data_IF_983506193078
#
_entry.id   IF_983506193078
#
_cell.length_a   1.000
_cell.length_b   1.000
_cell.length_c   1.000
_cell.angle_alpha   90.00
_cell.angle_beta   90.00
_cell.angle_gamma   90.00
#
_symmetry.space_group_name_H-M   'P 1'
#
loop_
_entity.id
_entity.type
_entity.pdbx_description
1 polymer ?
#
# COMPACT_ATOMS: atom_id res chain seq x y z
N UNK A 1 -29.84 -48.91 31.47
CA UNK A 1 -30.28 -47.86 31.93
C UNK A 1 -29.05 -46.97 31.13
N UNK A 2 -29.90 -46.55 30.07
CA UNK A 2 -29.15 -45.75 28.96
C UNK A 2 -29.69 -44.30 29.34
N UNK A 3 -29.70 -43.85 30.48
CA UNK A 3 -30.63 -42.66 30.55
C UNK A 3 -29.59 -41.79 31.99
N UNK A 4 -28.48 -41.69 31.33
CA UNK A 4 -27.26 -41.30 32.48
C UNK A 4 -25.58 -40.47 31.32
N UNK A 5 -25.92 -41.25 30.05
CA UNK A 5 -25.26 -40.17 29.06
C UNK A 5 -25.72 -39.75 28.11
N UNK A 6 -27.09 -38.64 28.28
CA UNK A 6 -27.90 -38.05 27.27
C UNK A 6 -27.76 -36.55 27.96
N UNK A 7 -27.06 -36.54 29.27
CA UNK A 7 -27.47 -35.22 29.40
C UNK A 7 -25.90 -33.51 29.40
N UNK A 8 -24.94 -34.26 28.64
CA UNK A 8 -23.66 -33.51 28.59
C UNK A 8 -23.09 -33.26 27.11
N UNK A 9 -24.80 -33.03 26.15
CA UNK A 9 -23.68 -32.68 24.30
C UNK A 9 -24.54 -32.11 23.70
N UNK A 10 -25.21 -30.80 24.94
CA UNK A 10 -26.07 -29.85 24.09
C UNK A 10 -25.17 -28.25 24.15
N UNK A 11 -24.54 -28.53 22.91
CA UNK A 11 -23.41 -27.04 22.71
C UNK A 11 -25.03 -26.81 21.17
N UNK A 12 -25.37 -26.14 22.16
CA UNK A 12 -26.36 -25.69 20.52
C UNK A 12 -25.75 -24.77 19.80
N UNK A 13 -26.02 -25.47 18.70
CA UNK A 13 -24.98 -24.45 16.97
C UNK A 13 -25.51 -23.01 17.39
N UNK A 14 -25.01 -22.18 18.32
CA UNK A 14 -24.43 -21.14 17.70
C UNK A 14 -23.76 -20.90 16.97
N UNK A 15 -24.73 -20.14 15.69
CA UNK A 15 -24.00 -19.60 14.72
C UNK A 15 -23.69 -18.75 14.89
N UNK A 16 -21.65 -18.87 14.93
CA UNK A 16 -20.70 -17.98 14.80
C UNK A 16 -20.89 -17.22 13.37
N UNK A 17 -21.54 -15.78 14.32
CA UNK A 17 -21.78 -14.88 13.00
C UNK A 17 -20.39 -14.61 12.79
N UNK A 18 -19.68 -14.72 11.43
CA UNK A 18 -18.55 -14.12 11.15
C UNK A 18 -18.92 -12.61 10.80
N UNK A 19 -18.63 -11.95 11.64
CA UNK A 19 -18.58 -10.45 11.43
C UNK A 19 -17.04 -9.97 10.98
N UNK A 20 -16.88 -9.99 9.68
CA UNK A 20 -15.82 -9.66 9.09
C UNK A 20 -15.60 -8.12 9.46
N UNK A 21 -15.46 -7.58 10.54
CA UNK A 21 -14.58 -5.90 10.63
C UNK A 21 -13.75 -5.29 9.83
N UNK A 22 -13.29 -6.09 8.86
CA UNK A 22 -11.76 -6.07 8.00
C UNK A 22 -12.61 -4.82 7.25
N UNK A 23 -11.72 -3.76 7.56
CA UNK A 23 -12.43 -2.64 6.76
C UNK A 23 -11.47 -2.36 5.82
N UNK A 24 -11.86 -2.80 4.49
CA UNK A 24 -11.19 -3.16 3.02
C UNK A 24 -10.36 -2.29 2.70
N UNK A 25 -8.91 -1.99 3.06
CA UNK A 25 -8.14 -0.91 2.52
C UNK A 25 -7.99 -0.84 0.92
N UNK A 26 -8.88 -0.23 0.43
CA UNK A 26 -9.31 0.11 -1.72
C UNK A 26 -7.88 0.56 -2.03
N UNK A 27 -7.04 -0.69 -2.35
CA UNK A 27 -5.93 -0.63 -3.29
C UNK A 27 -6.26 -0.41 -4.44
N UNK A 28 -6.93 0.42 -5.33
CA UNK A 28 -7.30 0.51 -6.71
C UNK A 28 -6.43 1.68 -7.37
N UNK A 29 -5.45 2.25 -6.60
CA UNK A 29 -5.05 3.39 -6.73
C UNK A 29 -3.89 3.23 -8.38
N UNK A 30 -3.95 4.00 -9.34
CA UNK A 30 -3.04 3.75 -10.61
C UNK A 30 -1.43 4.26 -10.17
N UNK A 31 -0.55 3.71 -10.32
CA UNK A 31 0.80 4.13 -10.56
C UNK A 31 1.12 5.24 -10.70
N UNK A 32 0.58 6.07 -12.21
CA UNK A 32 0.74 7.56 -12.52
C UNK A 32 0.09 8.31 -11.72
N UNK A 33 -0.42 8.21 -10.57
CA UNK A 33 -1.28 9.02 -9.46
C UNK A 33 -0.44 9.15 -8.13
N UNK A 34 0.30 7.78 -8.29
CA UNK A 34 1.40 7.69 -7.00
C UNK A 34 2.25 8.84 -7.27
N UNK A 35 2.76 8.10 -8.83
CA UNK A 35 4.23 9.09 -9.29
C UNK A 35 4.10 10.90 -9.27
N UNK A 36 2.65 11.10 -9.94
CA UNK A 36 2.24 12.47 -9.16
C UNK A 36 2.79 12.84 -8.46
N UNK A 37 1.67 12.41 -7.78
CA UNK A 37 1.76 12.88 -5.74
C UNK A 37 3.09 12.81 -5.56
N UNK A 38 4.08 12.06 -5.48
CA UNK A 38 5.00 11.95 -4.88
C UNK A 38 6.15 13.59 -5.69
N UNK A 39 6.11 14.06 -7.31
CA UNK A 39 6.45 14.59 -7.46
C UNK A 39 5.97 16.14 -6.79
N UNK A 40 4.49 16.27 -6.66
CA UNK A 40 4.34 17.00 -5.92
C UNK A 40 4.46 17.37 -4.40
N UNK A 41 4.84 16.38 -3.85
CA UNK A 41 5.47 15.98 -2.19
C UNK A 41 7.13 16.40 -2.35
N UNK A 42 7.80 16.04 -3.53
CA UNK A 42 9.27 16.07 -3.10
C UNK A 42 9.64 17.07 -4.16
N UNK A 43 9.41 17.52 -5.14
CA UNK A 43 9.79 18.58 -5.90
C UNK A 43 10.70 18.13 -6.91
N UNK A 44 10.66 16.31 -6.96
CA UNK A 44 11.54 15.80 -7.98
C UNK A 44 10.53 15.22 -9.36
N UNK A 45 10.58 15.79 -10.60
CA UNK A 45 10.32 15.19 -11.11
C UNK A 45 10.42 13.70 -11.67
N UNK A 46 9.09 13.03 -11.92
CA UNK A 46 8.95 12.02 -11.78
C UNK A 46 9.27 11.07 -12.42
N UNK A 47 10.29 12.03 -13.76
CA UNK A 47 10.64 11.04 -14.77
C UNK A 47 11.93 10.70 -14.33
N UNK A 48 12.30 10.36 -13.11
CA UNK A 48 13.49 10.69 -12.32
C UNK A 48 13.48 9.19 -12.07
N UNK A 49 11.82 8.39 -11.64
CA UNK A 49 11.81 7.04 -11.68
C UNK A 49 12.42 6.08 -12.21
N UNK A 50 12.64 7.02 -13.92
CA UNK A 50 13.37 5.88 -14.74
C UNK A 50 15.11 6.09 -15.05
N UNK A 51 15.44 7.12 -14.94
CA UNK A 51 17.12 7.55 -14.69
C UNK A 51 17.71 6.58 -13.58
N UNK A 52 18.94 6.27 -13.86
CA UNK A 52 19.85 5.80 -13.57
C UNK A 52 21.12 6.27 -12.17
N UNK A 53 21.46 5.56 -11.36
CA UNK A 53 22.67 6.17 -10.39
C UNK A 53 22.23 7.31 -9.94
N UNK A 54 21.33 8.15 -9.29
CA UNK A 54 20.70 9.26 -9.10
C UNK A 54 20.26 9.40 -7.82
N UNK A 55 21.08 10.51 -6.84
CA UNK A 55 20.34 10.36 -5.35
C UNK A 55 18.03 10.92 -5.70
N UNK A 56 17.78 11.42 -6.25
CA UNK A 56 17.00 12.29 -6.31
C UNK A 56 15.78 10.62 -6.87
N UNK A 57 16.59 10.35 -7.63
CA UNK A 57 16.14 9.41 -8.53
C UNK A 57 15.40 8.23 -7.21
N UNK A 58 16.81 7.84 -6.93
CA UNK A 58 16.50 6.74 -5.24
C UNK A 58 15.89 6.96 -4.15
N UNK A 59 15.20 8.41 -4.01
CA UNK A 59 14.09 8.91 -3.47
C UNK A 59 12.90 9.00 -4.28
N UNK A 60 12.93 8.76 -5.14
CA UNK A 60 11.46 8.91 -5.85
C UNK A 60 11.24 7.39 -6.22
N UNK A 61 12.26 6.84 -6.26
CA UNK A 61 11.86 5.25 -6.79
C UNK A 61 11.82 4.26 -5.37
N UNK A 62 12.06 5.03 -4.17
CA UNK A 62 12.06 3.77 -2.87
C UNK A 62 9.99 4.26 -2.50
N UNK A 63 10.01 5.91 -2.37
CA UNK A 63 8.59 6.51 -2.10
C UNK A 63 7.53 5.70 -3.17
N UNK A 64 8.24 5.32 -4.57
CA UNK A 64 7.02 5.05 -5.20
C UNK A 64 7.13 3.63 -5.09
N UNK A 65 8.23 2.81 -4.95
CA UNK A 65 7.93 1.11 -4.49
C UNK A 65 6.79 1.12 -2.88
N UNK A 66 7.48 2.25 -2.60
CA UNK A 66 6.36 1.58 -1.02
C UNK A 66 5.02 1.98 -1.04
N UNK A 67 4.46 2.86 -1.84
CA UNK A 67 3.08 3.88 -1.87
C UNK A 67 2.62 2.38 -3.04
N UNK A 68 2.91 2.29 -4.57
CA UNK A 68 2.30 1.02 -4.81
C UNK A 68 2.07 -0.31 -3.99
N UNK A 69 3.39 -0.84 -3.67
CA UNK A 69 3.40 -1.38 -2.52
C UNK A 69 2.12 -1.46 -1.59
N UNK A 70 1.60 -0.61 -0.83
CA UNK A 70 0.67 -0.22 -0.12
C UNK A 70 -0.70 -0.10 -0.36
N UNK A 71 -0.90 0.71 -1.44
CA UNK A 71 -1.83 1.54 -2.06
C UNK A 71 -2.53 0.84 -3.16
N UNK A 72 -1.43 0.36 -3.94
CA UNK A 72 -1.85 -0.25 -5.61
C UNK A 72 -2.25 -1.34 -6.05
N UNK A 73 -2.05 -2.25 -5.08
CA UNK A 73 -2.62 -4.12 -5.32
C UNK A 73 -1.25 -4.41 -5.94
N UNK A 74 -0.01 -3.86 -6.46
CA UNK A 74 0.75 -4.49 -7.23
C UNK A 74 2.17 -5.14 -6.30
N UNK A 75 2.38 -6.03 -7.12
CA UNK A 75 4.10 -6.68 -6.30
C UNK A 75 4.85 -6.57 -7.16
N UNK A 76 5.97 -6.72 -6.86
CA UNK A 76 7.38 -6.60 -6.84
C UNK A 76 7.54 -6.55 -8.30
N UNK A 77 7.26 -7.48 -8.76
CA UNK A 77 7.29 -7.80 -10.81
C UNK A 77 6.40 -6.97 -11.68
N UNK A 78 5.44 -6.04 -11.03
CA UNK A 78 4.15 -4.86 -11.83
C UNK A 78 5.19 -3.99 -11.35
N UNK A 79 5.58 -3.15 -9.83
CA UNK A 79 6.65 -2.32 -9.77
C UNK A 79 7.88 -2.41 -10.79
N UNK A 80 8.65 -3.33 -11.02
CA UNK A 80 9.30 -3.41 -11.76
C UNK A 80 9.68 -2.87 -13.19
N UNK A 81 8.23 -3.19 -13.66
CA UNK A 81 7.49 -2.49 -15.33
C UNK A 81 7.38 -1.23 -15.13
N UNK A 82 6.94 -1.00 -13.89
CA UNK A 82 6.59 0.81 -13.65
C UNK A 82 8.10 1.59 -14.33
N UNK A 83 9.18 1.25 -12.96
CA UNK A 83 10.21 1.55 -12.58
C UNK A 83 11.34 1.31 -14.06
N UNK A 84 11.10 1.24 -15.15
CA UNK A 84 11.82 0.89 -15.90
C UNK A 84 12.14 -0.16 -16.14
N UNK A 85 12.06 -1.66 -15.93
CA UNK A 85 13.03 -2.85 -16.02
C UNK A 85 13.36 -3.24 -15.21
N UNK A 86 13.34 -2.72 -13.73
CA UNK A 86 14.29 -2.98 -12.72
C UNK A 86 14.20 -4.61 -12.42
N UNK A 87 15.34 -5.00 -11.37
CA UNK A 87 14.96 -6.84 -10.62
C UNK A 87 14.09 -6.49 -9.15
N UNK A 88 13.62 -7.33 -9.42
CA UNK A 88 12.68 -7.32 -8.29
C UNK A 88 13.24 -6.99 -6.81
N UNK A 89 14.49 -8.00 -6.53
CA UNK A 89 14.99 -7.75 -5.40
C UNK A 89 15.82 -6.33 -5.57
N UNK A 90 15.97 -5.52 -6.25
CA UNK A 90 15.94 -4.07 -6.17
C UNK A 90 14.72 -3.30 -5.86
N UNK A 91 13.37 -3.47 -6.48
CA UNK A 91 12.14 -3.54 -5.63
C UNK A 91 11.94 -3.08 -4.49
N UNK A 92 12.30 -4.55 -3.82
CA UNK A 92 12.35 -5.10 -2.39
C UNK A 92 13.02 -4.34 -1.61
N UNK A 93 14.25 -4.28 -2.36
CA UNK A 93 15.24 -2.93 -1.29
C UNK A 93 15.21 -1.92 -0.92
N UNK A 94 14.36 -0.93 -2.51
CA UNK A 94 13.50 0.29 -2.62
C UNK A 94 12.01 0.01 -1.63
N UNK A 95 11.63 -0.45 -1.20
CA UNK A 95 10.36 -1.04 0.04
C UNK A 95 11.33 -0.66 1.15
N UNK A 96 12.55 -1.24 1.72
CA UNK A 96 13.43 -0.78 2.98
C UNK A 96 13.61 0.31 2.31
N UNK A 97 14.14 1.08 2.02
CA UNK A 97 14.33 2.24 1.80
C UNK A 97 13.22 2.93 2.02
N UNK A 98 12.36 2.90 1.73
CA UNK A 98 10.80 4.03 1.46
C UNK A 98 9.99 3.66 2.88
N UNK A 99 10.63 2.65 3.43
CA UNK A 99 9.95 2.47 4.94
C UNK A 99 11.18 3.19 6.05
N UNK A 100 12.45 3.52 5.68
CA UNK A 100 13.73 4.21 6.45
C UNK A 100 13.23 5.54 6.20
N UNK A 101 13.06 6.09 4.49
CA UNK A 101 12.42 7.31 4.46
C UNK A 101 11.69 8.12 5.32
N UNK A 102 10.39 7.39 5.51
CA UNK A 102 9.40 7.55 6.04
C UNK A 102 9.07 7.97 7.89
N UNK A 103 10.50 6.98 8.25
CA UNK A 103 10.63 6.84 9.69
C UNK A 103 11.62 8.30 9.61
N UNK A 104 12.86 8.45 9.09
CA UNK A 104 13.83 9.14 9.59
C UNK A 104 13.69 10.71 8.81
N UNK A 105 12.86 10.67 8.06
CA UNK A 105 12.64 11.78 7.40
C UNK A 105 11.37 12.95 7.67
N UNK A 106 11.51 13.73 8.41
CA UNK A 106 9.83 14.28 8.99
C UNK A 106 9.05 14.81 8.00
N UNK A 107 9.60 15.09 6.63
CA UNK A 107 9.09 15.75 5.67
C UNK A 107 8.43 14.55 4.90
N UNK A 108 8.54 13.04 5.01
CA UNK A 108 7.91 11.82 4.33
C UNK A 108 6.83 11.36 5.65
N UNK A 109 7.05 11.61 6.79
CA UNK A 109 6.57 10.66 7.89
C UNK A 109 4.87 10.82 7.73
N UNK A 110 4.06 11.75 6.77
CA UNK A 110 2.59 11.46 7.07
C UNK A 110 2.28 11.08 5.06
N UNK A 111 3.64 10.83 4.49
CA UNK A 111 3.13 10.78 2.83
C UNK A 111 2.06 9.75 2.98
N UNK A 112 1.96 8.60 3.56
CA UNK A 112 1.19 7.72 2.89
C UNK A 112 0.04 8.53 3.35
N UNK A 113 -0.89 9.07 4.47
CA UNK A 113 -2.19 9.49 5.26
C UNK A 113 -1.88 10.80 4.30
N UNK A 114 -1.38 11.66 4.00
CA UNK A 114 -1.81 12.66 2.52
C UNK A 114 -2.38 12.23 1.48
N UNK A 115 -1.49 10.87 0.58
CA UNK A 115 -2.06 10.47 -0.47
C UNK A 115 -3.58 9.99 -0.22
N UNK A 116 -3.97 9.65 1.09
CA UNK A 116 -5.13 8.86 1.38
C UNK A 116 -5.93 10.00 1.44
N UNK A 117 -6.06 11.02 2.15
CA UNK A 117 -6.46 12.00 2.33
C UNK A 117 -6.88 13.27 0.69
N UNK A 118 -5.54 12.82 0.03
CA UNK A 118 -6.16 13.80 -1.22
C UNK A 118 -7.39 12.81 -1.99
N UNK A 119 -6.85 11.60 -1.91
CA UNK A 119 -7.79 10.71 -2.74
C UNK A 119 -9.30 10.02 -2.38
N UNK A 120 -9.50 10.31 -1.27
CA UNK A 120 -10.59 10.25 -0.38
C UNK A 120 -11.51 11.08 -0.75
N UNK A 121 -11.23 12.32 -1.00
CA UNK A 121 -12.16 13.79 -1.45
C UNK A 121 -12.28 13.21 -3.06
N UNK A 122 -11.68 12.92 -3.67
CA UNK A 122 -11.75 12.58 -5.12
C UNK A 122 -12.79 11.45 -5.09
N UNK A 123 -12.74 10.41 -4.69
CA UNK A 123 -13.87 9.55 -4.71
C UNK A 123 -15.04 10.06 -3.99
N UNK A 124 -15.57 10.52 -3.02
CA UNK A 124 -16.41 10.84 -2.83
C UNK A 124 -17.48 11.58 -3.75
N UNK A 125 -16.62 12.53 -4.88
CA UNK A 125 -17.49 13.50 -6.07
C UNK A 125 -17.75 12.69 -6.81
N UNK A 126 -17.18 11.29 -7.31
CA UNK A 126 -17.55 10.30 -8.04
C UNK A 126 -18.74 9.27 -8.25
N UNK A 127 -19.42 9.71 -6.89
CA UNK A 127 -20.40 8.81 -6.61
C UNK A 127 -21.96 9.56 -6.55
N UNK A 128 -21.84 10.77 -6.98
CA UNK A 128 -23.13 12.34 -7.24
C UNK A 128 -22.90 12.33 -8.14
#
# INVERSE_FOLDING_TARGET
>A
DDEKIKNELEFQDEETEYRSDRTIIVRDFEPDEILKFIEKETGIDKIMCHVKNNKNSKIVKALASLLMRSLCNYRCKDICKVLGNIAQSTVSRLCSIGVELISTEEKYKNIINKFISEHRDSKALACT
#
